data_IF_045377743290
#
_entry.id   IF_045377743290
#
_cell.length_a   1.000
_cell.length_b   1.000
_cell.length_c   1.000
_cell.angle_alpha   90.00
_cell.angle_beta   90.00
_cell.angle_gamma   90.00
#
_symmetry.space_group_name_H-M   'P 1'
#
loop_
_entity.id
_entity.type
_entity.pdbx_description
1 polymer ?
#
# COMPACT_ATOMS: atom_id res chain seq x y z
N UNK A 1 -20.09 -5.35 -5.00
CA UNK A 1 -19.29 -4.17 -5.98
C UNK A 1 -18.16 -4.64 -6.88
N UNK A 2 -18.53 -3.44 -8.01
CA UNK A 2 -17.41 -3.40 -8.97
C UNK A 2 -15.85 -3.19 -8.83
N UNK A 3 -15.00 -4.38 -9.06
CA UNK A 3 -13.52 -3.78 -8.18
C UNK A 3 -12.78 -2.39 -8.95
N UNK A 4 -13.58 -1.78 -10.22
CA UNK A 4 -12.90 -0.30 -10.58
C UNK A 4 -14.53 0.65 -10.91
N UNK A 5 -14.27 2.01 -10.89
CA UNK A 5 -15.54 2.38 -11.28
C UNK A 5 -15.15 2.71 -12.79
N UNK A 6 -15.96 1.62 -13.57
CA UNK A 6 -15.76 1.92 -15.07
C UNK A 6 -16.40 3.40 -15.72
N UNK A 7 -17.39 3.64 -15.18
CA UNK A 7 -18.45 5.07 -15.26
C UNK A 7 -17.03 6.23 -15.39
N UNK A 8 -16.22 6.18 -14.12
CA UNK A 8 -15.08 7.31 -13.93
C UNK A 8 -13.79 7.20 -14.60
N UNK A 9 -13.69 5.69 -15.06
CA UNK A 9 -12.54 5.63 -16.19
C UNK A 9 -13.22 6.01 -17.32
N UNK A 10 -14.05 5.80 -17.92
CA UNK A 10 -14.94 6.21 -19.25
C UNK A 10 -14.89 7.73 -19.30
N UNK A 11 -15.53 8.39 -18.16
CA UNK A 11 -15.21 10.13 -18.15
C UNK A 11 -14.01 10.60 -18.25
N UNK A 12 -13.10 9.91 -17.60
CA UNK A 12 -11.38 10.60 -17.66
C UNK A 12 -11.39 10.27 -19.10
N UNK A 13 -11.42 9.19 -20.07
CA UNK A 13 -10.68 8.98 -21.00
C UNK A 13 -11.35 9.73 -21.84
N UNK A 14 -12.46 10.24 -22.18
CA UNK A 14 -13.17 11.16 -22.91
C UNK A 14 -12.69 12.51 -22.45
N UNK A 15 -12.40 13.17 -21.57
CA UNK A 15 -11.80 14.77 -21.01
C UNK A 15 -10.81 14.44 -21.43
N UNK A 16 -9.68 13.55 -21.66
CA UNK A 16 -8.13 13.25 -22.34
C UNK A 16 -8.72 13.35 -23.84
N UNK A 17 -9.25 13.17 -24.25
CA UNK A 17 -9.60 12.99 -25.93
C UNK A 17 -10.13 14.35 -26.14
N UNK A 18 -10.91 14.66 -25.21
CA UNK A 18 -11.53 16.16 -25.71
C UNK A 18 -10.48 17.09 -25.46
N UNK A 19 -9.38 17.20 -24.19
CA UNK A 19 -8.55 18.37 -24.02
C UNK A 19 -7.31 18.29 -24.35
N UNK A 20 -6.97 16.90 -24.36
CA UNK A 20 -5.15 16.72 -25.06
C UNK A 20 -5.38 15.78 -26.36
N UNK A 21 -6.37 16.14 -26.98
CA UNK A 21 -6.25 15.40 -27.89
C UNK A 21 -6.16 14.15 -28.65
N UNK A 22 -5.89 13.36 -27.86
CA UNK A 22 -5.77 12.15 -27.76
C UNK A 22 -6.44 10.63 -28.58
N UNK A 23 -6.02 9.92 -29.07
CA UNK A 23 -7.03 8.80 -29.18
C UNK A 23 -7.60 8.07 -27.79
N UNK A 24 -9.02 7.76 -28.76
CA UNK A 24 -9.51 6.93 -27.54
C UNK A 24 -8.69 5.76 -26.84
N UNK A 25 -8.05 4.88 -27.52
CA UNK A 25 -7.57 3.91 -27.06
C UNK A 25 -6.50 4.38 -26.20
N UNK A 26 -5.65 4.97 -26.52
CA UNK A 26 -4.62 5.86 -25.51
C UNK A 26 -5.27 6.71 -24.22
N UNK A 27 -5.98 6.93 -24.86
CA UNK A 27 -7.07 7.60 -23.24
C UNK A 27 -7.69 6.72 -22.41
N UNK A 28 -7.97 5.71 -23.19
CA UNK A 28 -8.22 4.79 -22.18
C UNK A 28 -7.25 4.02 -21.54
N UNK A 29 -6.44 3.39 -22.18
CA UNK A 29 -5.01 3.33 -21.25
C UNK A 29 -4.14 3.95 -20.29
N UNK A 30 -4.22 5.26 -20.53
CA UNK A 30 -4.19 6.13 -19.61
C UNK A 30 -5.10 6.40 -18.02
N UNK A 31 -6.02 6.85 -18.64
CA UNK A 31 -7.00 6.72 -17.48
C UNK A 31 -7.47 5.19 -16.39
N UNK A 32 -7.40 3.85 -17.03
CA UNK A 32 -7.32 2.79 -16.35
C UNK A 32 -5.91 2.49 -15.69
N UNK A 33 -4.52 3.44 -15.90
CA UNK A 33 -3.53 3.44 -14.82
C UNK A 33 -3.64 3.95 -13.76
N UNK A 34 -4.35 5.67 -14.34
CA UNK A 34 -4.31 6.31 -13.04
C UNK A 34 -5.49 6.08 -11.90
N UNK A 35 -7.08 5.22 -12.56
CA UNK A 35 -7.27 4.56 -11.81
C UNK A 35 -7.03 3.65 -10.68
N UNK A 36 -5.68 2.81 -11.28
CA UNK A 36 -5.24 1.65 -10.67
C UNK A 36 -4.23 2.45 -9.41
N UNK A 37 -3.26 3.11 -10.24
CA UNK A 37 -3.19 4.13 -8.87
C UNK A 37 -3.53 4.47 -8.10
N UNK A 38 -4.59 4.94 -8.05
CA UNK A 38 -5.10 6.05 -7.15
C UNK A 38 -6.15 4.93 -6.22
N UNK A 39 -5.67 3.86 -6.72
CA UNK A 39 -6.90 2.81 -5.86
C UNK A 39 -5.69 1.62 -4.90
N UNK A 40 -4.51 1.92 -5.90
CA UNK A 40 -3.21 1.16 -4.91
C UNK A 40 -2.74 2.20 -3.69
N UNK A 41 -2.68 3.38 -4.27
CA UNK A 41 -2.33 4.46 -3.04
C UNK A 41 -3.32 4.41 -1.91
N UNK A 42 -4.72 4.07 -2.47
CA UNK A 42 -5.43 4.41 -1.14
C UNK A 42 -5.86 2.87 -0.38
N UNK A 43 -5.03 1.76 -0.51
CA UNK A 43 -4.81 0.84 0.15
C UNK A 43 -3.63 1.30 0.84
N UNK A 44 -2.85 1.19 0.07
CA UNK A 44 -0.97 1.39 1.34
C UNK A 44 -1.54 2.56 2.03
N UNK A 45 -2.34 3.65 1.57
CA UNK A 45 -2.32 4.74 2.94
C UNK A 45 -3.08 4.62 4.12
N UNK A 46 -3.83 3.73 3.78
CA UNK A 46 -5.09 3.19 4.60
C UNK A 46 -4.34 2.36 5.37
N UNK A 47 -3.74 1.09 5.02
CA UNK A 47 -2.77 0.05 5.91
C UNK A 47 -1.84 0.67 6.52
N UNK A 48 -1.11 2.47 6.33
CA UNK A 48 0.02 3.09 6.45
C UNK A 48 -0.44 3.48 7.98
N UNK A 49 -2.06 4.06 7.69
CA UNK A 49 -2.29 4.81 9.18
C UNK A 49 -2.51 3.78 10.04
N UNK A 50 -3.31 2.48 9.88
CA UNK A 50 -3.93 1.63 10.32
C UNK A 50 -2.51 1.55 11.56
N UNK A 51 -1.46 0.98 10.61
CA UNK A 51 -0.18 0.50 11.12
C UNK A 51 0.75 2.20 12.03
N UNK A 52 0.28 2.98 12.04
CA UNK A 52 1.11 4.44 12.45
C UNK A 52 0.11 4.17 13.93
N UNK A 53 -1.30 4.08 14.15
CA UNK A 53 -1.88 3.85 15.07
C UNK A 53 -1.43 2.86 16.11
N UNK A 54 -1.52 1.39 15.68
CA UNK A 54 -1.20 0.25 16.03
C UNK A 54 0.41 0.41 16.36
N UNK A 55 1.42 1.29 16.11
CA UNK A 55 2.75 1.37 16.28
C UNK A 55 2.52 2.51 17.54
N UNK A 56 2.11 3.34 17.60
CA UNK A 56 1.87 4.16 18.73
C UNK A 56 1.31 3.74 19.98
N UNK A 57 0.27 2.55 20.04
CA UNK A 57 -0.55 2.23 21.00
C UNK A 57 -0.34 0.79 21.45
N UNK A 58 -0.31 -0.04 20.46
CA UNK A 58 0.13 -1.61 20.76
C UNK A 58 1.25 -2.27 21.63
N UNK A 59 1.22 -2.44 22.67
CA UNK A 59 1.93 -3.16 23.34
C UNK A 59 3.33 -4.36 23.43
N UNK A 60 2.70 -4.94 21.87
CA UNK A 60 3.48 -6.14 21.54
C UNK A 60 4.64 -5.49 20.60
N UNK A 61 4.08 -3.97 20.25
CA UNK A 61 5.50 -3.26 19.78
C UNK A 61 6.23 -2.11 20.27
N UNK A 62 7.04 -3.27 21.15
CA UNK A 62 8.41 -2.61 21.86
C UNK A 62 9.95 -2.22 21.77
N UNK A 63 10.23 -2.69 20.46
CA UNK A 63 11.60 -2.80 19.87
C UNK A 63 11.81 -1.47 19.55
N UNK A 64 12.03 -0.54 20.61
CA UNK A 64 12.54 0.67 20.59
C UNK A 64 11.41 2.35 20.94
N UNK A 65 11.65 3.33 20.79
CA UNK A 65 11.01 4.16 21.12
C UNK A 65 10.54 5.27 20.19
N UNK A 66 11.03 5.21 18.87
CA UNK A 66 10.76 5.96 17.66
C UNK A 66 10.01 4.84 17.19
N UNK A 67 9.40 5.03 16.01
CA UNK A 67 8.87 3.96 15.55
C UNK A 67 8.09 4.79 14.30
N UNK A 68 8.36 4.05 12.91
CA UNK A 68 8.14 4.67 11.97
C UNK A 68 7.69 3.71 11.16
N UNK A 69 6.25 3.62 10.11
CA UNK A 69 5.96 3.03 8.53
C UNK A 69 6.73 3.03 8.01
N UNK A 70 6.92 1.96 7.01
CA UNK A 70 8.38 2.18 5.75
C UNK A 70 7.45 1.02 4.54
N UNK A 71 7.63 1.91 3.50
CA UNK A 71 6.94 1.06 2.24
C UNK A 71 8.55 0.77 1.61
N UNK A 72 8.22 -0.51 1.12
CA UNK A 72 9.30 -0.88 0.27
C UNK A 72 8.50 -1.86 -0.62
N UNK A 73 9.39 -0.73 -2.20
CA UNK A 73 8.58 -1.44 -3.34
C UNK A 73 9.49 -2.79 -3.72
N UNK A 74 8.88 -3.55 -4.46
CA UNK A 74 9.01 -4.86 -4.96
C UNK A 74 8.94 -5.25 -6.30
N UNK A 75 10.14 -5.43 -7.42
CA UNK A 75 9.68 -6.10 -8.50
C UNK A 75 10.27 -7.18 -9.21
N UNK A 76 10.01 -8.22 -9.52
CA UNK A 76 10.72 -9.22 -10.09
C UNK A 76 10.03 -10.42 -10.92
N UNK A 77 10.51 -10.75 -11.92
CA UNK A 77 9.78 -11.71 -12.69
C UNK A 77 7.85 -11.67 -12.69
N UNK A 78 8.04 -9.90 -13.09
CA UNK A 78 5.87 -9.34 -13.29
C UNK A 78 5.28 -9.46 -12.38
N UNK A 79 5.91 -9.88 -11.18
CA UNK A 79 5.67 -9.63 -10.11
C UNK A 79 5.63 -8.51 -9.24
N UNK A 80 4.63 -7.40 -8.79
CA UNK A 80 5.03 -6.27 -7.99
C UNK A 80 4.11 -6.27 -6.71
N UNK A 81 5.14 -5.82 -5.88
CA UNK A 81 4.58 -5.76 -4.42
C UNK A 81 5.44 -4.45 -3.58
N UNK A 82 4.68 -3.85 -2.76
CA UNK A 82 5.04 -3.44 -2.04
C UNK A 82 4.79 -3.64 -0.26
N UNK A 83 6.22 -3.82 -0.07
CA UNK A 83 5.98 -4.62 1.21
C UNK A 83 5.93 -3.55 2.63
N UNK A 84 5.21 -3.35 3.81
CA UNK A 84 5.10 -2.41 5.05
C UNK A 84 5.71 -3.13 6.07
N UNK A 85 6.63 -1.92 7.02
CA UNK A 85 7.22 -2.76 7.90
C UNK A 85 7.20 -1.14 9.09
N UNK A 86 7.08 -1.53 10.28
CA UNK A 86 7.55 -1.01 11.10
C UNK A 86 8.85 -0.67 11.37
N UNK A 87 9.45 0.19 11.43
CA UNK A 87 11.04 0.76 11.79
C UNK A 87 10.69 0.69 13.20
N UNK A 88 11.34 0.62 13.92
CA UNK A 88 12.13 0.71 15.01
C UNK A 88 13.01 1.57 15.49
N UNK A 89 13.62 2.52 16.26
CA UNK A 89 14.87 2.91 16.74
C UNK A 89 14.71 3.56 18.24
N UNK A 90 16.18 4.05 18.41
CA UNK A 90 16.11 4.18 19.90
C UNK A 90 15.99 5.67 19.81
N UNK A 91 15.90 6.27 20.75
CA UNK A 91 15.67 8.00 21.40
C UNK A 91 17.17 8.84 20.91
N UNK A 92 17.98 8.49 19.96
CA UNK A 92 19.19 8.85 19.24
C UNK A 92 19.01 8.13 17.99
N UNK A 93 18.11 7.62 17.52
CA UNK A 93 17.77 7.39 16.26
C UNK A 93 18.54 6.24 15.73
N UNK A 94 19.24 5.21 16.36
CA UNK A 94 19.65 3.80 15.83
C UNK A 94 18.71 3.38 15.92
N UNK A 95 18.85 2.29 14.72
CA UNK A 95 17.48 1.53 14.31
C UNK A 95 18.19 -0.09 14.86
N UNK A 96 17.02 -0.26 15.46
CA UNK A 96 16.59 -1.76 16.49
C UNK A 96 15.98 -2.90 15.75
N UNK A 97 15.12 -2.63 14.77
CA UNK A 97 14.71 -4.19 14.38
C UNK A 97 13.45 -3.19 13.35
N UNK A 98 12.31 -4.15 13.09
CA UNK A 98 11.43 -3.99 12.21
C UNK A 98 10.79 -5.26 12.32
N UNK A 99 9.43 -4.57 12.39
CA UNK A 99 7.88 -5.45 12.23
C UNK A 99 7.69 -5.75 10.98
N UNK A 100 7.47 -6.98 10.58
CA UNK A 100 6.90 -7.24 9.11
C UNK A 100 5.59 -7.11 9.13
N UNK A 101 4.76 -6.16 8.13
CA UNK A 101 3.36 -5.96 8.14
C UNK A 101 2.37 -6.69 6.50
N UNK A 102 3.36 -7.38 6.35
CA UNK A 102 2.99 -8.04 5.04
C UNK A 102 2.69 -7.31 3.84
N UNK A 103 2.55 -7.42 2.37
CA UNK A 103 2.47 -6.91 1.60
C UNK A 103 1.21 -6.48 0.76
N UNK A 104 1.10 -4.89 -0.21
CA UNK A 104 0.02 -4.92 -0.67
C UNK A 104 0.77 -5.45 -2.80
N UNK A 105 -0.29 -6.53 -3.02
CA UNK A 105 0.08 -6.89 -4.37
C UNK A 105 -0.25 -6.24 -5.53
N UNK A 106 0.80 -5.42 -6.21
CA UNK A 106 0.83 -4.28 -7.29
C UNK A 106 -0.80 -4.96 -8.25
N UNK A 107 -0.34 -5.97 -8.74
CA UNK A 107 -1.14 -6.57 -10.09
C UNK A 107 -2.40 -6.89 -9.01
N UNK A 108 -2.80 -8.01 -8.41
CA UNK A 108 -4.38 -8.21 -7.54
C UNK A 108 -5.23 -7.06 -6.55
N UNK A 109 -4.05 -6.21 -6.53
CA UNK A 109 -3.87 -4.82 -5.65
C UNK A 109 -4.96 -5.53 -4.59
N UNK A 110 -4.36 -6.25 -3.97
CA UNK A 110 -4.75 -7.13 -2.49
C UNK A 110 -3.64 -7.01 -1.35
N UNK A 111 -4.19 -6.61 -0.39
CA UNK A 111 -3.46 -6.65 1.03
C UNK A 111 -3.15 -8.62 0.99
N UNK A 112 -2.23 -8.93 1.56
CA UNK A 112 -1.57 -10.34 1.65
C UNK A 112 -0.83 -10.03 2.81
N UNK A 113 -1.16 -10.87 4.22
CA UNK A 113 -0.77 -11.26 5.49
C UNK A 113 0.20 -12.64 5.36
N UNK A 114 1.60 -13.07 5.30
CA UNK A 114 1.93 -14.12 5.35
C UNK A 114 2.12 -14.90 6.53
N UNK A 115 2.09 -16.16 6.83
CA UNK A 115 2.79 -16.95 7.74
C UNK A 115 4.23 -16.16 7.97
N UNK A 116 4.99 -15.55 8.03
CA UNK A 116 6.22 -14.86 8.44
C UNK A 116 5.98 -13.62 9.27
N UNK A 117 4.88 -12.62 8.75
CA UNK A 117 5.00 -11.68 8.96
C UNK A 117 4.54 -11.02 10.64
N UNK A 118 4.93 -10.39 11.46
CA UNK A 118 4.88 -10.04 12.46
C UNK A 118 3.71 -9.32 12.67
N UNK A 119 2.70 -8.81 12.14
CA UNK A 119 1.83 -7.66 11.96
C UNK A 119 1.01 -7.92 11.12
N UNK A 120 -0.50 -8.29 11.11
CA UNK A 120 -1.59 -8.20 10.39
C UNK A 120 -2.25 -6.74 10.45
N UNK A 121 -1.30 -6.16 8.85
CA UNK A 121 -2.50 -4.89 8.81
C UNK A 121 -3.65 -3.84 8.34
N UNK A 122 -4.47 -5.03 7.94
CA UNK A 122 -5.58 -5.08 8.10
C UNK A 122 -6.71 -5.02 9.56
N UNK A 123 -6.45 -5.68 10.03
CA UNK A 123 -6.70 -5.79 11.25
C UNK A 123 -6.23 -5.04 12.70
N UNK A 124 -5.10 -4.71 12.54
CA UNK A 124 -4.25 -4.17 13.28
C UNK A 124 -4.26 -5.19 14.55
N UNK A 125 -3.74 -6.26 14.05
CA UNK A 125 -3.62 -7.35 15.23
C UNK A 125 -1.76 -8.29 15.17
N UNK A 126 -1.21 -8.03 16.17
CA UNK A 126 0.08 -8.59 15.80
C UNK A 126 -0.29 -10.30 15.96
N UNK A 127 -0.05 -10.96 14.95
CA UNK A 127 -0.19 -12.03 14.44
C UNK A 127 1.24 -12.78 14.94
N UNK A 128 2.20 -12.02 15.53
CA UNK A 128 3.30 -12.96 16.33
C UNK A 128 3.95 -14.80 15.51
N UNK A 129 4.99 -14.56 15.11
CA UNK A 129 5.79 -15.46 14.91
C UNK A 129 5.52 -16.68 15.97
#
# INVERSE_FOLDING_TARGET
MKKYNLSKIMKRAWELVKVDGMDISSALKKSWKEEKSMKEENIIETLKSKLEEMASNDYHINLGIEREVSEKKWEKNGQKRTYLSINCYTLSGKFKGSYKCGYVDMVTNEYVCGKYDDVNAADKEYVGR
#
